data_IF_234209203124
#
_entry.id   IF_234209203124
#
_cell.length_a   1.000
_cell.length_b   1.000
_cell.length_c   1.000
_cell.angle_alpha   90.00
_cell.angle_beta   90.00
_cell.angle_gamma   90.00
#
_symmetry.space_group_name_H-M   'P 1'
#
loop_
_entity.id
_entity.type
_entity.pdbx_description
1 polymer ?
#
# COMPACT_ATOMS: atom_id res chain seq x y z
N UNK A 1 8.61 23.11 -15.37
CA UNK A 1 9.06 22.82 -14.04
C UNK A 1 10.87 22.22 -14.73
N UNK A 2 11.07 23.22 -14.10
CA UNK A 2 12.55 23.16 -14.10
C UNK A 2 13.38 22.47 -12.88
N UNK A 3 13.25 21.05 -12.93
CA UNK A 3 14.23 20.49 -11.87
C UNK A 3 15.34 21.27 -11.57
N UNK A 4 15.86 21.00 -10.12
CA UNK A 4 17.09 21.77 -9.50
C UNK A 4 18.35 20.88 -10.26
N UNK A 5 18.93 21.82 -10.49
CA UNK A 5 20.30 21.20 -10.74
C UNK A 5 21.05 21.16 -9.54
N UNK A 6 20.74 21.42 -8.39
CA UNK A 6 21.75 20.92 -7.23
C UNK A 6 20.87 19.35 -6.95
N UNK A 7 22.19 18.46 -6.37
CA UNK A 7 21.81 16.94 -5.93
C UNK A 7 21.23 17.13 -4.72
N UNK A 8 20.02 16.52 -4.27
CA UNK A 8 19.42 16.55 -3.07
C UNK A 8 20.31 15.52 -2.22
N UNK A 9 21.19 14.99 -2.56
CA UNK A 9 22.48 14.07 -1.46
C UNK A 9 21.43 12.95 -1.07
N UNK A 10 20.51 11.92 -1.50
CA UNK A 10 19.58 11.27 -0.91
C UNK A 10 20.75 10.01 -0.84
N UNK A 11 21.18 9.44 0.80
CA UNK A 11 22.14 8.69 1.41
C UNK A 11 21.65 7.21 1.78
N UNK A 12 20.38 6.98 1.75
CA UNK A 12 19.60 6.01 2.64
C UNK A 12 17.87 6.18 2.36
N UNK A 13 17.49 4.71 2.25
CA UNK A 13 16.63 4.86 2.57
C UNK A 13 16.09 4.39 3.93
N UNK A 14 14.77 5.51 4.14
CA UNK A 14 14.30 4.93 5.43
C UNK A 14 13.50 3.75 5.85
N UNK A 15 12.77 3.74 4.69
CA UNK A 15 11.74 2.09 4.85
C UNK A 15 10.99 2.37 3.59
N UNK A 16 10.64 0.85 3.44
CA UNK A 16 9.99 0.17 2.05
C UNK A 16 8.33 -0.15 2.71
N UNK A 17 7.35 0.73 1.93
CA UNK A 17 5.52 -0.14 2.62
C UNK A 17 5.65 -1.19 1.53
N UNK A 18 4.68 -1.79 2.16
CA UNK A 18 4.23 -3.37 1.21
C UNK A 18 2.88 -3.18 1.60
N UNK A 19 2.02 -2.82 0.89
CA UNK A 19 0.50 -3.01 1.46
C UNK A 19 0.26 -4.35 0.90
N UNK A 20 -0.41 -4.98 2.37
CA UNK A 20 -0.55 -6.66 2.64
C UNK A 20 -2.38 -6.50 2.96
N UNK A 21 -2.64 -8.06 2.13
CA UNK A 21 -4.34 -8.34 2.39
C UNK A 21 -4.63 -8.65 4.09
N UNK A 22 -3.34 -9.13 4.40
CA UNK A 22 -4.00 -9.56 5.89
C UNK A 22 -2.24 -8.92 6.96
N UNK A 23 -2.73 -8.14 7.78
CA UNK A 23 -1.31 -7.87 8.61
C UNK A 23 -1.20 -8.46 9.81
N UNK A 24 -1.86 -9.83 10.01
CA UNK A 24 -1.20 -10.63 11.23
C UNK A 24 -0.30 -11.96 10.70
N UNK A 25 -1.12 -12.17 9.53
CA UNK A 25 -0.22 -13.40 8.99
C UNK A 25 1.06 -12.78 8.29
N UNK A 26 1.05 -11.14 7.83
CA UNK A 26 1.85 -10.54 7.35
C UNK A 26 3.58 -10.41 8.77
N UNK A 27 3.45 -9.97 9.66
CA UNK A 27 4.10 -9.88 10.53
C UNK A 27 4.37 -11.49 11.01
N UNK A 28 3.89 -12.29 11.26
CA UNK A 28 4.02 -13.41 11.81
C UNK A 28 5.14 -14.04 10.22
N UNK A 29 4.92 -14.11 9.29
CA UNK A 29 6.09 -14.09 8.31
C UNK A 29 7.18 -13.76 8.69
N UNK A 30 7.10 -12.00 8.54
CA UNK A 30 8.20 -11.36 8.36
C UNK A 30 9.47 -11.30 9.70
N UNK A 31 8.12 -11.62 11.31
CA UNK A 31 8.89 -12.21 12.04
C UNK A 31 9.30 -13.57 11.95
N UNK A 32 9.44 -14.76 11.17
CA UNK A 32 9.92 -15.25 10.89
C UNK A 32 10.92 -15.37 10.11
N UNK A 33 10.98 -14.65 9.41
CA UNK A 33 11.76 -14.24 8.12
C UNK A 33 13.14 -13.78 8.85
N UNK A 34 12.85 -12.42 9.88
CA UNK A 34 13.94 -11.29 10.18
C UNK A 34 14.03 -12.03 11.41
N UNK A 35 13.64 -12.95 12.22
CA UNK A 35 13.97 -13.21 13.79
C UNK A 35 13.53 -11.92 14.77
N UNK A 36 12.46 -10.61 13.80
CA UNK A 36 12.39 -9.60 15.28
C UNK A 36 10.81 -9.10 15.21
N UNK A 37 10.78 -8.41 15.95
CA UNK A 37 9.44 -8.12 16.67
C UNK A 37 9.09 -6.79 15.75
N UNK A 38 7.76 -6.42 15.69
CA UNK A 38 7.31 -4.80 15.14
C UNK A 38 7.96 -4.16 16.36
N UNK A 39 8.16 -3.35 15.95
CA UNK A 39 8.57 -1.52 16.46
C UNK A 39 8.03 -0.72 16.60
N UNK A 40 7.02 -0.50 15.71
CA UNK A 40 5.38 -0.01 16.02
C UNK A 40 4.85 -0.79 15.32
N UNK A 41 3.35 -1.02 15.96
CA UNK A 41 1.91 -1.42 15.47
C UNK A 41 0.95 0.01 15.63
N UNK A 42 -0.03 0.12 14.61
CA UNK A 42 -1.13 0.72 14.90
C UNK A 42 -2.28 1.10 13.95
N UNK A 43 -3.44 1.52 14.36
CA UNK A 43 -4.94 1.71 12.68
C UNK A 43 -4.59 3.11 12.99
N UNK A 44 -4.66 3.91 11.67
CA UNK A 44 -4.65 5.02 11.55
C UNK A 44 -5.63 5.34 10.14
N UNK A 45 -6.59 6.34 11.10
CA UNK A 45 -7.90 7.08 9.62
C UNK A 45 -7.23 8.42 9.15
N UNK A 46 -7.22 8.25 7.82
CA UNK A 46 -6.52 9.32 6.91
C UNK A 46 -7.71 10.17 6.93
N UNK A 47 -7.82 11.28 7.48
CA UNK A 47 -7.47 12.69 7.16
C UNK A 47 -6.72 13.55 7.01
N UNK A 48 -5.21 13.30 7.49
CA UNK A 48 -4.00 13.59 6.95
C UNK A 48 -3.09 13.08 5.64
N UNK A 49 -3.87 11.89 6.05
CA UNK A 49 -2.72 11.48 4.36
C UNK A 49 -3.97 11.13 3.28
N UNK A 50 -5.52 10.93 3.35
CA UNK A 50 -6.42 11.31 2.27
C UNK A 50 -6.17 12.10 1.42
N UNK A 51 -5.41 13.59 1.71
CA UNK A 51 -5.15 14.44 0.72
C UNK A 51 -4.20 14.48 -0.29
N UNK A 52 -3.28 13.67 0.64
CA UNK A 52 -1.77 13.52 -0.50
C UNK A 52 -2.14 12.36 -1.44
N UNK A 53 -2.87 11.97 -1.28
CA UNK A 53 -2.87 10.72 -1.96
C UNK A 53 -4.20 10.82 -2.80
N UNK A 54 -5.02 11.68 -2.70
CA UNK A 54 -6.35 11.54 -3.70
C UNK A 54 -7.45 10.53 -3.18
N UNK A 55 -7.29 9.97 -2.17
CA UNK A 55 -7.97 8.76 -1.07
C UNK A 55 -9.05 9.35 -0.36
N UNK A 56 -10.48 9.43 -0.51
CA UNK A 56 -11.07 9.61 0.32
C UNK A 56 -11.13 8.79 1.64
N UNK A 57 -10.69 9.51 2.79
CA UNK A 57 -10.60 8.59 4.24
C UNK A 57 -10.63 7.41 4.16
N UNK A 58 -9.28 6.79 4.36
CA UNK A 58 -8.85 5.10 4.40
C UNK A 58 -8.99 4.84 6.08
N UNK A 59 -9.35 3.74 6.28
CA UNK A 59 -8.79 2.87 7.44
C UNK A 59 -7.74 2.03 7.18
N UNK A 60 -6.92 2.33 7.52
CA UNK A 60 -5.63 1.43 7.80
C UNK A 60 -5.20 0.50 9.55
N UNK A 61 -4.55 -0.26 9.25
CA UNK A 61 -3.70 -0.86 10.09
C UNK A 61 -2.33 -0.83 9.33
N UNK A 62 -1.31 -0.97 10.58
CA UNK A 62 -0.03 -1.05 9.80
C UNK A 62 0.93 -1.34 11.22
N UNK A 63 2.11 -2.34 10.54
CA UNK A 63 3.13 -2.71 11.62
C UNK A 63 4.38 -2.40 10.25
N UNK A 64 5.48 -1.79 11.48
CA UNK A 64 7.04 -1.38 11.01
C UNK A 64 7.59 -2.47 11.35
N UNK A 65 8.60 -3.16 10.77
CA UNK A 65 9.80 -4.04 11.57
C UNK A 65 11.22 -3.39 10.84
N UNK A 66 12.23 -2.97 11.65
CA UNK A 66 13.02 -2.36 11.54
C UNK A 66 14.34 -3.61 10.91
N UNK A 67 15.20 -3.62 10.27
CA UNK A 67 16.08 -4.18 9.68
C UNK A 67 17.60 -3.66 10.16
N UNK A 68 18.46 -4.53 10.28
CA UNK A 68 19.97 -3.77 10.98
C UNK A 68 20.62 -3.04 10.20
N UNK A 69 20.64 -3.00 9.11
CA UNK A 69 20.52 -1.64 8.06
C UNK A 69 20.13 -0.65 8.33
N UNK A 70 19.41 -0.33 8.99
CA UNK A 70 18.15 0.63 9.22
C UNK A 70 16.96 1.37 8.55
N UNK A 71 16.76 -0.07 7.44
CA UNK A 71 16.02 -0.11 6.73
C UNK A 71 14.54 -0.74 7.36
N UNK A 72 13.59 0.39 7.32
CA UNK A 72 11.91 -0.17 8.03
C UNK A 72 11.37 -0.43 6.70
N UNK A 73 10.37 -1.95 7.09
CA UNK A 73 9.91 -2.50 6.33
C UNK A 73 8.13 -2.14 7.49
N UNK A 74 7.58 -1.20 6.21
CA UNK A 74 6.19 -1.12 6.57
C UNK A 74 4.89 -2.23 6.34
N UNK A 75 4.32 -2.87 6.78
CA UNK A 75 3.30 -3.45 6.76
C UNK A 75 1.77 -2.61 6.36
N UNK A 76 1.33 -2.72 5.66
CA UNK A 76 -0.11 -1.87 5.74
C UNK A 76 -1.26 -2.39 5.25
N UNK A 77 -2.01 -2.39 5.81
CA UNK A 77 -3.26 -3.42 5.50
C UNK A 77 -4.26 -1.96 5.43
N UNK A 78 -5.12 -1.96 4.31
CA UNK A 78 -6.14 -1.24 4.06
C UNK A 78 -7.44 -1.79 4.24
N UNK A 79 -8.28 -1.11 5.11
CA UNK A 79 -9.70 -2.03 5.71
C UNK A 79 -10.39 -0.85 4.90
N UNK A 80 -10.53 0.26 4.69
CA UNK A 80 -11.24 0.95 3.77
C UNK A 80 -10.84 2.02 2.75
N UNK A 81 -11.10 1.91 1.59
CA UNK A 81 -11.25 0.51 0.97
C UNK A 81 -10.05 -0.36 1.07
N UNK A 82 -11.16 -1.80 1.16
CA UNK A 82 -10.60 -3.03 0.91
C UNK A 82 -9.83 -3.21 -0.25
N UNK A 83 -8.05 -3.39 0.51
CA UNK A 83 -7.33 -3.14 -0.77
C UNK A 83 -7.89 -4.24 -2.22
N UNK A 84 -7.88 -4.55 -3.22
CA UNK A 84 -7.80 -5.65 -4.21
C UNK A 84 -6.15 -5.85 -4.73
N UNK A 85 -6.28 -7.23 -4.63
CA UNK A 85 -5.48 -8.02 -5.14
C UNK A 85 -4.92 -7.59 -6.41
N UNK A 86 -4.07 -7.14 -6.55
CA UNK A 86 -3.73 -6.88 -8.03
C UNK A 86 -2.82 -8.73 -8.13
N UNK A 87 -3.34 -8.97 -9.70
CA UNK A 87 -3.18 -10.27 -10.04
C UNK A 87 -1.66 -10.14 -10.71
N UNK A 88 -0.39 -9.66 -10.48
CA UNK A 88 0.58 -9.03 -11.16
C UNK A 88 0.66 -8.26 -12.67
N UNK A 89 -1.36 -7.96 -13.02
CA UNK A 89 -1.16 -6.74 -14.06
C UNK A 89 -1.26 -5.62 -12.76
N UNK A 90 -0.88 -4.38 -13.23
CA UNK A 90 -0.54 -2.76 -12.92
C UNK A 90 -2.05 -2.69 -13.15
N UNK A 91 -2.92 -1.52 -12.44
CA UNK A 91 -3.72 -0.45 -12.85
C UNK A 91 -4.35 -1.06 -14.25
N UNK A 92 -4.93 -1.68 -14.59
CA UNK A 92 -5.51 -1.41 -15.95
C UNK A 92 -7.30 -1.55 -15.75
N UNK A 93 -7.57 -0.22 -15.52
CA UNK A 93 -8.90 0.00 -15.54
C UNK A 93 -9.79 -0.35 -16.40
N UNK A 94 -10.17 -1.40 -15.89
CA UNK A 94 -11.74 -2.38 -16.95
C UNK A 94 -12.79 -1.35 -16.73
N UNK A 95 -12.76 -0.17 -17.22
CA UNK A 95 -14.05 0.42 -17.60
C UNK A 95 -15.15 -0.39 -18.15
N UNK A 96 -16.02 -1.41 -17.46
CA UNK A 96 -17.01 -2.54 -17.82
C UNK A 96 -17.98 -1.30 -18.70
N UNK A 97 -18.20 -1.14 -20.18
CA UNK A 97 -19.13 -0.83 -20.72
C UNK A 97 -20.31 -1.77 -20.98
N UNK A 98 -21.14 -1.12 -20.24
CA UNK A 98 -22.57 -1.72 -20.48
C UNK A 98 -23.07 -2.37 -22.03
N UNK A 99 -23.09 -3.41 -22.52
CA UNK A 99 -23.66 -4.00 -23.48
C UNK A 99 -25.00 -4.63 -23.12
N UNK A 100 -25.85 -3.62 -22.88
CA UNK A 100 -27.69 -4.08 -22.80
C UNK A 100 -27.88 -4.55 -24.11
N UNK A 101 -28.46 -5.51 -24.48
CA UNK A 101 -29.27 -5.81 -25.08
C UNK A 101 -29.91 -5.07 -26.43
N UNK A 102 -29.47 -6.09 -27.63
CA UNK A 102 -30.65 -6.06 -28.53
C UNK A 102 -30.41 -8.03 -29.25
N UNK A 103 -31.15 -8.68 -28.64
CA UNK A 103 -31.60 -9.87 -29.13
C UNK A 103 -32.90 -9.70 -29.73
N UNK A 104 -33.67 -9.50 -30.75
CA UNK A 104 -34.73 -9.69 -31.43
C UNK A 104 -34.74 -9.44 -33.13
N UNK A 105 -35.05 -10.74 -33.28
CA UNK A 105 -36.31 -10.96 -34.89
C UNK A 105 -35.37 -11.00 -35.73
N UNK A 106 -35.51 -11.32 -37.10
CA UNK A 106 -36.30 -12.03 -37.61
C UNK A 106 -35.57 -13.18 -38.61
#
# INVERSE_FOLDING_TARGET
MTAATTPVNLTRAAHVGISVSDLDASIAFYKALTGREPVAEGTMSSVPLGKSQGLLTSKLRYATINLDNSLGIDLIQFQEPVGERTNGRGSATRARSSRRSRRRSS
#
